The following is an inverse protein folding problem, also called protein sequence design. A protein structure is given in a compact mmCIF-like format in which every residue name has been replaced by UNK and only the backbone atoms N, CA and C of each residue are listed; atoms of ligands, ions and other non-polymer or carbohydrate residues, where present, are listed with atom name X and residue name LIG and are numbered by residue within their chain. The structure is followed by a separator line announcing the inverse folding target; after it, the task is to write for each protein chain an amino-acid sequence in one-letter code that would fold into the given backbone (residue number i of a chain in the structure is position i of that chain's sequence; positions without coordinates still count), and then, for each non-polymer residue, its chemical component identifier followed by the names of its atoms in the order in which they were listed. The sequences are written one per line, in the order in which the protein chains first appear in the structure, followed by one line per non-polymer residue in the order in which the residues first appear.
data_IF_756700907162
#
_entry.id   IF_756700907162
#
_cell.length_a   1.000
_cell.length_b   1.000
_cell.length_c   1.000
_cell.angle_alpha   90.00
_cell.angle_beta   90.00
_cell.angle_gamma   90.00
#
_symmetry.space_group_name_H-M   'P 1'
#
loop_
_entity.id
_entity.type
_entity.pdbx_description
1 polymer ?
#
# COMPACT_ATOMS: atom_id res chain seq x y z
N UNK A 1 9.31 26.72 -46.92
CA UNK A 1 7.69 26.09 -47.07
C UNK A 1 7.63 25.80 -45.19
N UNK A 2 6.75 26.41 -44.47
CA UNK A 2 5.69 26.36 -43.57
C UNK A 2 6.47 25.61 -42.12
N UNK A 3 6.03 26.40 -41.25
CA UNK A 3 5.08 26.44 -39.97
C UNK A 3 5.54 26.64 -38.87
N UNK A 4 5.41 27.25 -37.68
CA UNK A 4 4.89 27.65 -36.68
C UNK A 4 4.03 26.69 -35.36
N UNK A 5 4.76 26.29 -34.30
CA UNK A 5 4.54 27.56 -33.27
C UNK A 5 5.75 26.96 -31.49
N UNK A 6 6.02 27.66 -30.95
CA UNK A 6 5.88 28.88 -30.05
C UNK A 6 4.38 28.36 -29.28
N UNK A 7 4.56 28.16 -27.64
CA UNK A 7 5.04 29.12 -26.45
C UNK A 7 5.99 28.57 -25.41
N UNK A 8 7.17 28.85 -25.02
CA UNK A 8 7.19 28.75 -23.95
C UNK A 8 7.73 30.77 -23.49
N UNK A 9 6.93 31.08 -22.30
CA UNK A 9 6.46 32.56 -21.51
C UNK A 9 6.29 32.44 -20.66
N UNK A 10 7.27 32.09 -19.33
CA UNK A 10 7.70 33.64 -18.66
C UNK A 10 6.79 34.19 -17.81
N UNK A 11 6.29 33.65 -16.31
CA UNK A 11 6.92 34.45 -15.06
C UNK A 11 6.63 35.94 -15.85
N UNK A 12 5.89 36.83 -13.93
CA UNK A 12 6.52 37.45 -13.52
C UNK A 12 5.75 39.03 -14.85
N UNK A 13 4.17 39.50 -13.69
CA UNK A 13 3.81 40.54 -13.83
C UNK A 13 1.93 40.91 -13.97
N UNK A 14 1.61 40.74 -12.54
CA UNK A 14 0.56 42.17 -12.02
C UNK A 14 0.53 42.11 -10.86
N UNK A 15 1.34 43.20 -10.60
CA UNK A 15 0.53 43.79 -8.82
C UNK A 15 -0.23 44.50 -9.48
N UNK A 16 -1.10 45.03 -8.25
CA UNK A 16 -2.17 46.19 -8.17
C UNK A 16 -2.91 46.22 -9.04
N UNK A 17 -4.16 46.11 -8.91
CA UNK A 17 -5.11 47.57 -8.46
C UNK A 17 -6.34 46.97 -7.76
N UNK A 18 -6.34 47.73 -6.53
CA UNK A 18 -7.11 47.72 -5.53
C UNK A 18 -9.20 48.42 -6.32
N UNK A 19 -10.10 48.19 -5.34
CA UNK A 19 -10.96 47.71 -4.53
C UNK A 19 -12.08 47.27 -4.73
N UNK A 20 -12.96 46.73 -3.79
CA UNK A 20 -14.09 46.87 -3.13
C UNK A 20 -14.69 45.34 -2.43
N UNK A 21 -14.49 45.37 -1.43
CA UNK A 21 -15.11 44.74 -0.17
C UNK A 21 -16.40 43.42 -0.16
N UNK A 22 -15.23 42.25 0.06
CA UNK A 22 -16.18 41.83 0.87
C UNK A 22 -14.31 41.32 2.09
N UNK A 23 -15.05 41.56 3.51
CA UNK A 23 -14.01 40.93 4.72
C UNK A 23 -13.82 39.71 4.52
N UNK A 24 -12.25 39.05 4.11
CA UNK A 24 -12.00 37.93 5.01
C UNK A 24 -10.17 38.28 4.76
N UNK A 25 -9.72 37.75 5.69
CA UNK A 25 -8.08 38.42 6.16
C UNK A 25 -6.93 38.15 4.85
N UNK A 26 -6.13 39.30 5.13
CA UNK A 26 -5.15 39.77 3.97
C UNK A 26 -4.19 38.64 4.90
N UNK A 27 -4.08 37.25 4.67
CA UNK A 27 -3.02 36.55 5.05
C UNK A 27 -1.68 36.88 4.65
N UNK A 28 -0.21 36.84 5.23
CA UNK A 28 0.58 36.85 4.57
C UNK A 28 0.87 35.47 3.96
N UNK A 29 1.87 35.48 3.30
CA UNK A 29 2.23 33.91 2.35
C UNK A 29 2.65 33.06 2.98
N UNK A 30 3.47 33.22 4.51
CA UNK A 30 3.57 32.59 5.19
C UNK A 30 1.96 32.00 6.17
N UNK A 31 0.99 32.60 6.28
CA UNK A 31 0.01 32.25 6.65
C UNK A 31 -0.51 31.84 5.34
N UNK A 32 -0.82 31.75 4.73
CA UNK A 32 -1.41 30.91 3.57
C UNK A 32 -0.57 30.10 3.29
N UNK A 33 0.66 29.77 3.43
CA UNK A 33 1.66 27.87 3.21
C UNK A 33 0.76 27.41 4.60
N UNK A 34 0.94 28.18 5.64
CA UNK A 34 0.27 27.26 7.06
C UNK A 34 -0.66 26.70 6.81
N UNK A 35 -1.81 27.47 6.32
CA UNK A 35 -3.19 26.90 5.89
C UNK A 35 -3.13 25.90 4.93
N UNK A 36 -2.83 25.97 4.27
CA UNK A 36 -2.49 24.95 2.76
C UNK A 36 -2.14 23.70 3.29
N UNK A 37 -0.90 23.32 4.22
CA UNK A 37 -0.31 22.56 4.94
C UNK A 37 -1.65 22.01 5.77
N UNK A 38 -1.93 22.74 6.88
CA UNK A 38 -3.10 22.40 7.34
C UNK A 38 -4.16 21.41 7.02
N UNK A 39 -4.52 22.22 6.01
CA UNK A 39 -5.88 21.37 5.22
C UNK A 39 -5.16 20.39 4.42
N UNK A 40 -3.62 19.85 3.59
CA UNK A 40 -3.38 18.91 3.26
C UNK A 40 -3.24 18.26 4.41
N UNK A 41 -2.89 18.32 5.48
CA UNK A 41 -2.84 17.61 6.42
C UNK A 41 -3.67 17.09 7.15
N UNK A 42 -5.14 17.46 7.18
CA UNK A 42 -6.42 16.91 7.65
C UNK A 42 -7.14 16.10 6.17
N UNK A 43 -6.75 16.72 5.42
CA UNK A 43 -7.01 15.29 3.91
C UNK A 43 -6.50 13.99 4.28
N UNK A 44 -5.09 14.10 4.44
CA UNK A 44 -4.25 13.12 4.55
C UNK A 44 -4.76 12.29 5.69
N UNK A 45 -5.09 13.46 6.92
CA UNK A 45 -5.75 12.26 8.13
C UNK A 45 -7.16 11.51 7.71
N UNK A 46 -7.95 12.04 7.09
CA UNK A 46 -9.02 11.48 6.60
C UNK A 46 -9.20 10.45 5.42
N UNK A 47 -7.56 10.82 4.52
CA UNK A 47 -7.74 9.44 3.94
C UNK A 47 -6.88 8.15 4.55
N UNK A 48 -6.06 8.10 5.65
CA UNK A 48 -5.32 7.07 6.70
C UNK A 48 -7.03 6.45 7.34
N UNK A 49 -7.94 7.31 7.89
CA UNK A 49 -8.93 6.90 8.46
C UNK A 49 -10.08 6.20 7.57
N UNK A 50 -10.49 6.96 6.44
CA UNK A 50 -11.28 5.96 5.52
C UNK A 50 -11.17 4.55 4.96
N UNK A 51 -9.46 4.67 4.87
CA UNK A 51 -8.53 3.11 4.96
C UNK A 51 -8.72 2.38 5.83
N UNK A 52 -8.43 2.68 6.53
CA UNK A 52 -8.22 2.13 8.43
C UNK A 52 -9.79 1.72 8.70
N UNK A 53 -10.81 2.46 8.88
CA UNK A 53 -12.13 2.13 9.11
C UNK A 53 -12.62 1.10 8.27
N UNK A 54 -12.25 1.02 6.93
CA UNK A 54 -13.34 0.39 5.79
C UNK A 54 -12.68 -1.43 6.14
N UNK A 55 -12.87 -2.32 4.94
CA UNK A 55 -12.52 -3.93 5.45
C UNK A 55 -12.36 -3.74 3.79
N UNK A 56 -10.93 -4.36 3.16
CA UNK A 56 -10.12 -4.34 2.01
C UNK A 56 -10.22 -5.76 1.16
N UNK A 57 -10.41 -6.59 0.37
CA UNK A 57 -10.62 -7.73 -0.40
C UNK A 57 -9.81 -7.49 -1.43
N UNK A 58 -8.79 -8.33 -1.48
CA UNK A 58 -7.69 -8.70 -2.31
C UNK A 58 -8.12 -8.65 -3.50
N UNK A 59 -7.90 -8.29 -4.55
CA UNK A 59 -8.27 -7.69 -6.00
C UNK A 59 -7.24 -8.29 -7.18
N UNK A 60 -6.01 -7.75 -7.22
CA UNK A 60 -4.82 -7.74 -7.61
C UNK A 60 -3.26 -7.72 -7.35
N UNK A 61 -2.39 -8.33 -7.63
CA UNK A 61 -1.16 -7.74 -7.63
C UNK A 61 -0.35 -7.29 -9.18
N UNK A 62 0.07 -6.34 -9.05
CA UNK A 62 0.41 -5.90 -10.33
C UNK A 62 2.18 -5.72 -9.77
N UNK A 63 2.71 -6.42 -10.50
CA UNK A 63 4.22 -6.69 -10.85
C UNK A 63 4.81 -5.33 -11.56
N UNK A 64 6.09 -4.93 -10.89
CA UNK A 64 6.75 -4.06 -11.66
C UNK A 64 7.29 -4.95 -13.27
N UNK A 65 8.02 -3.52 -14.10
CA UNK A 65 8.51 -4.71 -15.14
C UNK A 65 10.13 -4.58 -14.49
N UNK A 66 10.38 -4.86 -13.38
CA UNK A 66 12.25 -4.78 -13.12
C UNK A 66 11.25 -6.67 -12.44
N UNK A 67 10.64 -6.74 -11.35
CA UNK A 67 10.32 -7.89 -10.80
C UNK A 67 9.80 -8.80 -12.27
N UNK A 68 9.50 -8.70 -12.84
CA UNK A 68 8.92 -9.29 -13.85
C UNK A 68 10.54 -10.21 -14.97
N UNK A 69 10.93 -9.11 -14.99
CA UNK A 69 12.02 -9.07 -15.67
C UNK A 69 13.20 -10.11 -14.98
N UNK A 70 13.09 -9.59 -13.66
CA UNK A 70 14.13 -10.66 -12.54
C UNK A 70 13.46 -11.79 -12.16
N UNK A 71 12.27 -12.25 -12.57
CA UNK A 71 11.45 -13.67 -12.47
C UNK A 71 11.84 -14.65 -13.74
N UNK A 72 12.35 -14.17 -14.96
CA UNK A 72 12.40 -14.90 -16.29
C UNK A 72 14.44 -15.17 -15.99
N UNK A 73 15.03 -14.83 -15.05
CA UNK A 73 16.51 -14.75 -14.65
C UNK A 73 16.70 -16.10 -14.22
N UNK A 74 17.92 -16.67 -14.28
CA UNK A 74 18.25 -18.64 -13.52
C UNK A 74 18.57 -18.25 -12.54
N UNK A 75 18.25 -16.92 -11.90
CA UNK A 75 18.64 -16.57 -10.45
C UNK A 75 17.35 -16.26 -10.21
N UNK A 76 16.02 -16.14 -10.75
CA UNK A 76 15.01 -15.13 -10.70
C UNK A 76 14.18 -16.19 -9.31
N UNK A 77 14.20 -17.00 -8.75
CA UNK A 77 13.65 -17.59 -7.80
C UNK A 77 12.64 -16.83 -6.86
N UNK A 78 13.90 -16.30 -6.31
CA UNK A 78 12.83 -14.91 -5.19
C UNK A 78 11.73 -14.11 -5.92
N UNK A 79 12.07 -13.47 -6.78
CA UNK A 79 11.05 -12.67 -7.98
C UNK A 79 10.08 -13.80 -8.17
N UNK A 80 10.02 -14.68 -8.72
CA UNK A 80 8.95 -16.14 -9.14
C UNK A 80 8.11 -15.97 -7.86
N UNK A 81 9.09 -16.50 -7.36
CA UNK A 81 7.93 -17.06 -5.60
C UNK A 81 6.97 -15.84 -5.44
N UNK A 82 7.92 -14.52 -5.34
CA UNK A 82 6.46 -13.28 -4.78
C UNK A 82 5.52 -13.53 -5.50
N UNK A 83 5.77 -13.47 -7.42
CA UNK A 83 4.94 -13.41 -8.04
C UNK A 83 3.74 -14.47 -7.69
N UNK A 84 3.86 -15.84 -7.67
CA UNK A 84 3.35 -16.99 -7.44
C UNK A 84 2.21 -16.76 -6.11
N UNK A 85 3.06 -16.26 -4.66
CA UNK A 85 2.26 -15.90 -3.81
C UNK A 85 1.23 -15.24 -4.31
N UNK A 86 1.15 -14.11 -4.68
CA UNK A 86 0.73 -13.18 -5.05
C UNK A 86 -0.66 -13.20 -6.08
N UNK A 87 -0.30 -14.32 -6.78
CA UNK A 87 -1.06 -14.57 -7.95
C UNK A 87 -2.20 -15.82 -7.17
N UNK A 88 -1.52 -16.72 -6.04
CA UNK A 88 -2.53 -17.70 -5.13
C UNK A 88 -3.09 -16.76 -4.20
N UNK A 89 -2.51 -15.50 -3.51
CA UNK A 89 -3.29 -15.36 -2.41
C UNK A 89 -5.25 -14.94 -2.89
N UNK A 90 -5.10 -14.65 -3.85
CA UNK A 90 -6.72 -14.67 -4.56
C UNK A 90 -7.38 -15.27 -3.86
N UNK A 91 -6.63 -16.65 -4.29
CA UNK A 91 -7.51 -18.08 -4.04
C UNK A 91 -8.19 -18.59 -2.37
N UNK A 92 -8.02 -17.20 -1.50
CA UNK A 92 -7.67 -17.35 -0.19
C UNK A 92 -9.12 -16.53 0.62
N UNK A 93 -9.47 -15.67 -0.60
CA UNK A 93 -10.40 -14.88 -0.35
C UNK A 93 -9.94 -13.89 0.67
N UNK A 94 -9.21 -13.37 0.61
CA UNK A 94 -8.31 -12.64 1.89
C UNK A 94 -8.96 -11.15 1.85
N UNK A 95 -9.34 -11.05 3.21
CA UNK A 95 -9.77 -9.62 3.42
C UNK A 95 -9.26 -9.49 4.93
N UNK A 96 -8.36 -7.91 4.56
CA UNK A 96 -7.85 -6.83 5.48
C UNK A 96 -8.61 -6.08 5.92
N UNK A 97 -8.82 -5.63 7.47
CA UNK A 97 -8.84 -4.99 8.58
C UNK A 97 -8.07 -4.23 9.60
N UNK A 98 -8.49 -3.30 9.98
CA UNK A 98 -7.98 -3.25 10.99
C UNK A 98 -8.61 -2.59 12.43
N UNK A 99 -8.13 -3.46 13.93
CA UNK A 99 -8.56 -3.19 14.66
C UNK A 99 -8.21 -2.22 15.73
N UNK A 100 -8.48 -1.20 16.44
CA UNK A 100 -7.65 -0.39 17.43
C UNK A 100 -6.95 -0.94 18.35
N UNK A 101 -6.13 -0.78 18.82
CA UNK A 101 -5.61 -0.82 20.01
C UNK A 101 -4.91 0.51 20.78
N UNK A 102 -5.38 0.97 21.16
CA UNK A 102 -4.96 2.86 21.93
C UNK A 102 -4.61 3.80 20.67
N UNK A 103 -3.53 3.73 20.53
CA UNK A 103 -2.92 4.54 19.79
C UNK A 103 -2.78 4.37 18.07
N UNK A 104 -2.80 2.82 18.00
CA UNK A 104 -2.20 1.82 17.11
C UNK A 104 -3.47 1.42 16.44
N UNK A 105 -2.96 0.71 15.45
CA UNK A 105 -3.93 0.02 14.99
C UNK A 105 -3.34 -1.34 14.48
N UNK A 106 -4.30 -2.23 14.68
CA UNK A 106 -3.09 -3.57 14.90
C UNK A 106 -4.09 -4.77 12.70
N UNK A 107 -3.28 -4.36 11.97
CA UNK A 107 -4.20 -5.20 10.72
C UNK A 107 -4.52 -6.86 11.17
N UNK A 108 -5.48 -6.91 10.34
CA UNK A 108 -5.79 -7.99 10.71
C UNK A 108 -6.38 -9.03 9.28
N UNK A 109 -5.81 -10.15 9.23
CA UNK A 109 -6.39 -10.20 7.78
C UNK A 109 -7.22 -11.88 7.77
N UNK A 110 -8.58 -11.88 7.31
CA UNK A 110 -9.64 -12.88 7.42
C UNK A 110 -9.18 -13.81 5.79
N UNK A 111 -8.81 -14.86 6.47
CA UNK A 111 -9.52 -16.29 4.92
C UNK A 111 -10.45 -16.41 4.78
N UNK A 112 -11.59 -15.97 3.87
CA UNK A 112 -12.89 -16.76 3.87
C UNK A 112 -13.23 -17.80 2.97
N UNK A 113 -12.06 -18.79 3.57
CA UNK A 113 -12.13 -20.28 2.72
C UNK A 113 -12.35 -21.01 3.69
N UNK A 114 -13.46 -22.08 3.31
CA UNK A 114 -13.78 -23.07 4.55
C UNK A 114 -12.73 -23.53 5.20
N UNK A 115 -12.48 -24.14 6.48
CA UNK A 115 -10.95 -25.05 6.86
C UNK A 115 -10.97 -26.20 6.32
N UNK A 116 -11.63 -27.10 6.01
CA UNK A 116 -11.38 -28.40 5.33
C UNK A 116 -10.97 -28.23 3.74
N UNK A 117 -11.20 -26.82 3.28
CA UNK A 117 -11.00 -26.17 2.05
C UNK A 117 -9.24 -25.90 2.13
N UNK A 118 -8.65 -25.33 2.85
CA UNK A 118 -7.51 -24.99 3.11
C UNK A 118 -5.98 -25.80 2.45
N UNK A 119 -6.46 -26.62 3.30
CA UNK A 119 -5.11 -27.76 2.98
C UNK A 119 -5.28 -28.05 1.40
N UNK A 120 -6.22 -28.34 0.39
CA UNK A 120 -6.48 -29.05 -1.24
C UNK A 120 -6.28 -27.37 -1.50
N UNK A 121 -6.11 -25.90 -1.09
CA UNK A 121 -5.53 -25.16 -1.80
C UNK A 121 -3.99 -24.98 -1.52
N UNK A 122 -3.50 -25.04 -0.59
CA UNK A 122 -2.03 -25.33 -0.05
C UNK A 122 -1.24 -26.04 -1.11
N UNK A 123 -1.92 -27.83 -1.15
CA UNK A 123 -1.59 -28.61 -2.32
C UNK A 123 -1.71 -28.13 -3.83
N UNK A 124 -2.17 -27.03 -3.85
CA UNK A 124 -2.54 -26.78 -5.25
C UNK A 124 -1.37 -26.00 -5.53
N UNK A 125 -0.98 -25.01 -4.65
CA UNK A 125 0.17 -23.87 -4.73
C UNK A 125 1.24 -24.59 -4.50
N UNK A 126 1.63 -25.52 -4.20
CA UNK A 126 2.74 -26.39 -3.94
C UNK A 126 3.35 -26.83 -4.81
N UNK A 127 1.82 -27.73 -5.35
CA UNK A 127 1.87 -28.41 -6.74
C UNK A 127 1.61 -27.73 -8.03
N UNK A 128 1.96 -26.61 -8.12
CA UNK A 128 1.70 -25.75 -9.46
C UNK A 128 3.61 -25.18 -8.99
N UNK A 129 4.24 -24.72 -7.97
CA UNK A 129 5.36 -24.18 -8.00
C UNK A 129 6.31 -25.35 -8.13
N UNK A 130 6.23 -26.89 -7.77
CA UNK A 130 7.11 -27.62 -8.03
C UNK A 130 7.18 -28.27 -9.39
N UNK A 131 5.79 -28.16 -10.16
CA UNK A 131 5.37 -28.74 -11.25
C UNK A 131 4.99 -29.93 -11.33
N UNK A 132 4.90 -30.61 -9.91
CA UNK A 132 4.28 -32.32 -9.85
C UNK A 132 3.19 -32.12 -9.13
N UNK A 133 2.58 -33.41 -9.19
CA UNK A 133 1.74 -33.50 -8.00
C UNK A 133 2.16 -33.87 -6.45
N UNK A 134 1.77 -32.76 -5.73
CA UNK A 134 2.33 -32.60 -4.11
C UNK A 134 0.87 -33.40 -3.55
N UNK A 135 0.84 -34.04 -2.72
CA UNK A 135 -0.03 -35.13 -1.49
C UNK A 135 0.02 -34.62 -0.48
N UNK A 136 1.09 -33.84 0.06
CA UNK A 136 1.06 -33.61 1.56
C UNK A 136 2.12 -32.62 1.66
N UNK A 137 1.55 -31.63 2.55
CA UNK A 137 1.71 -30.59 2.86
C UNK A 137 3.34 -30.67 4.02
N UNK A 138 4.43 -30.30 2.92
CA UNK A 138 5.93 -30.52 3.35
C UNK A 138 5.90 -29.31 4.50
N UNK A 139 5.21 -28.90 5.55
CA UNK A 139 5.30 -28.11 6.43
C UNK A 139 3.94 -27.64 7.53
N UNK A 140 4.10 -27.05 8.13
CA UNK A 140 2.85 -26.83 8.73
C UNK A 140 1.86 -25.70 7.99
N UNK A 141 0.45 -26.33 7.97
CA UNK A 141 -0.19 -25.52 7.11
C UNK A 141 -0.32 -23.51 7.46
N UNK A 142 -0.51 -24.00 8.77
CA UNK A 142 -0.30 -22.41 9.42
C UNK A 142 0.85 -21.81 8.66
N UNK A 143 2.05 -22.11 8.65
CA UNK A 143 3.36 -21.39 8.03
C UNK A 143 2.84 -20.89 6.64
N UNK A 144 2.31 -21.46 5.66
CA UNK A 144 1.63 -21.30 4.91
C UNK A 144 0.41 -20.28 4.77
N UNK A 145 -0.72 -20.54 5.28
CA UNK A 145 -1.40 -19.31 5.84
C UNK A 145 -0.77 -17.96 6.04
N UNK A 146 0.01 -18.33 6.98
CA UNK A 146 1.03 -16.90 7.29
C UNK A 146 1.58 -16.29 6.29
N UNK A 147 2.02 -16.81 5.39
CA UNK A 147 2.79 -16.22 4.12
C UNK A 147 1.78 -16.14 3.17
N UNK A 148 0.35 -16.07 2.80
CA UNK A 148 -0.76 -15.55 1.94
C UNK A 148 -0.79 -14.58 2.98
N UNK A 149 -1.28 -14.46 4.31
CA UNK A 149 -1.43 -13.24 5.16
C UNK A 149 -0.56 -12.28 4.86
N UNK A 150 0.57 -12.52 5.00
CA UNK A 150 1.87 -11.61 4.38
C UNK A 150 1.79 -10.87 3.02
N UNK A 151 1.08 -11.14 2.01
CA UNK A 151 1.10 -10.75 0.81
C UNK A 151 0.01 -9.41 1.04
N UNK A 152 -0.67 -9.17 1.81
CA UNK A 152 -1.65 -7.99 1.70
C UNK A 152 -1.09 -7.21 3.08
N UNK A 153 -0.62 -7.96 4.07
CA UNK A 153 -0.53 -7.38 5.31
C UNK A 153 0.77 -6.28 5.51
N UNK A 154 1.74 -7.34 5.12
CA UNK A 154 3.35 -6.75 5.10
C UNK A 154 3.35 -5.59 4.06
N UNK A 155 3.21 -5.15 3.01
CA UNK A 155 3.23 -3.75 2.51
C UNK A 155 2.56 -2.85 3.22
N UNK A 156 2.25 -2.93 4.80
CA UNK A 156 1.37 -1.99 5.48
C UNK A 156 2.57 -2.23 6.72
N UNK A 157 3.91 -3.05 6.74
CA UNK A 157 4.38 -3.13 7.89
C UNK A 157 5.71 -1.50 7.96
N UNK A 158 6.31 -1.45 9.04
CA UNK A 158 7.51 -0.44 8.93
C UNK A 158 8.46 -1.20 8.17
N UNK A 159 9.70 -0.55 7.47
CA UNK A 159 10.31 -1.46 6.62
C UNK A 159 11.55 -1.68 7.52
N UNK A 160 11.87 -1.42 8.87
CA UNK A 160 12.55 -2.10 9.55
C UNK A 160 12.00 -3.62 10.44
N UNK A 161 11.00 -4.10 9.38
CA UNK A 161 10.00 -5.11 10.54
C UNK A 161 10.88 -6.53 9.32
N UNK A 162 11.40 -7.75 10.09
CA UNK A 162 11.56 -8.94 9.30
C UNK A 162 10.06 -9.81 9.26
N UNK A 163 10.43 -10.48 8.80
CA UNK A 163 8.86 -11.67 8.32
C UNK A 163 8.25 -11.94 9.19
N UNK A 164 9.58 -12.43 10.53
CA UNK A 164 8.76 -12.71 11.77
C UNK A 164 8.07 -11.96 12.66
N UNK A 165 8.08 -10.69 12.81
CA UNK A 165 7.61 -9.48 13.60
C UNK A 165 6.25 -9.14 13.12
N UNK A 166 6.05 -9.60 11.50
CA UNK A 166 4.83 -8.91 10.81
C UNK A 166 3.94 -10.31 10.63
N UNK A 167 4.13 -11.71 10.66
CA UNK A 167 2.80 -12.26 11.11
C UNK A 167 3.69 -13.70 11.75
N UNK A 168 2.80 -14.44 12.79
CA UNK A 168 3.64 -15.38 13.72
C UNK A 168 3.22 -16.89 12.54
N UNK A 169 4.32 -17.64 12.49
CA UNK A 169 3.96 -18.62 11.75
C UNK A 169 3.55 -19.86 13.03
N UNK A 170 3.45 -19.92 14.36
CA UNK A 170 2.60 -20.57 15.15
C UNK A 170 1.36 -20.36 15.01
N UNK A 171 0.52 -19.32 14.69
CA UNK A 171 -0.62 -18.85 14.46
C UNK A 171 -1.34 -18.44 13.33
N UNK A 172 -0.21 -18.43 12.66
CA UNK A 172 -0.80 -17.87 11.17
C UNK A 172 -0.92 -16.11 11.32
N UNK A 173 -0.87 -15.89 12.50
CA UNK A 173 -1.64 -14.59 12.82
C UNK A 173 -0.88 -13.26 12.35
N UNK A 174 -1.42 -11.83 11.27
CA UNK A 174 -0.23 -11.00 11.76
C UNK A 174 -0.34 -10.32 13.44
N UNK A 175 1.03 -9.88 13.69
CA UNK A 175 0.87 -9.58 15.01
C UNK A 175 1.87 -8.22 14.97
N UNK A 176 2.30 -7.07 14.18
CA UNK A 176 2.84 -6.02 14.05
C UNK A 176 1.29 -5.16 14.17
N UNK A 177 1.88 -3.38 14.38
CA UNK A 177 0.95 -2.46 14.65
C UNK A 177 1.22 -1.48 13.50
N UNK A 178 0.39 -0.65 13.42
CA UNK A 178 0.60 0.50 12.49
C UNK A 178 0.17 1.99 13.25
N UNK A 179 0.71 2.83 13.43
CA UNK A 179 0.35 4.43 13.60
C UNK A 179 0.61 5.27 12.29
N UNK A 180 -0.31 6.33 11.91
CA UNK A 180 -0.10 7.22 11.15
C UNK A 180 1.03 8.13 11.23
N UNK A 181 1.82 8.10 10.08
CA UNK A 181 2.94 9.04 10.07
C UNK A 181 2.70 10.59 10.55
N UNK A 182 3.82 10.78 11.31
CA UNK A 182 3.31 12.15 12.14
C UNK A 182 4.23 13.42 10.34
N UNK A 183 3.62 14.12 10.24
CA UNK A 183 3.44 15.26 9.10
C UNK A 183 3.59 16.83 10.06
N UNK A 184 3.72 16.50 11.49
CA UNK A 184 3.86 18.13 12.20
C UNK A 184 4.70 18.45 11.71
N UNK A 185 6.26 18.10 11.97
CA UNK A 185 7.40 18.82 11.62
C UNK A 185 7.80 18.98 10.13
N UNK A 186 7.15 18.73 9.10
CA UNK A 186 7.49 18.72 7.49
C UNK A 186 7.33 20.41 7.22
N UNK A 187 8.10 20.45 5.72
CA UNK A 187 7.64 21.83 5.06
C UNK A 187 6.35 21.14 4.56
N UNK A 188 5.43 22.36 3.83
CA UNK A 188 4.55 22.25 3.08
C UNK A 188 5.13 21.47 1.83
N UNK A 189 6.30 21.74 0.81
CA UNK A 189 6.68 21.11 -0.02
C UNK A 189 7.27 19.19 0.52
N UNK A 190 7.54 19.46 1.57
CA UNK A 190 7.86 17.80 2.37
C UNK A 190 6.67 17.33 2.43
N UNK A 191 5.57 17.38 2.81
CA UNK A 191 3.89 17.45 3.24
C UNK A 191 3.29 16.46 1.68
N UNK A 192 3.87 17.37 0.49
CA UNK A 192 3.37 16.96 -0.61
C UNK A 192 3.62 16.00 -1.14
N UNK A 193 5.22 15.90 -1.08
CA UNK A 193 6.05 14.83 -1.28
C UNK A 193 5.01 13.55 -0.49
N UNK A 194 5.12 13.72 0.43
CA UNK A 194 4.70 12.87 1.54
C UNK A 194 3.37 12.55 1.75
N UNK A 195 2.24 12.58 0.94
CA UNK A 195 1.01 12.79 1.53
C UNK A 195 0.46 11.49 1.25
N UNK A 196 0.92 10.43 0.60
CA UNK A 196 0.36 8.68 0.24
C UNK A 196 1.37 8.21 1.11
N UNK A 197 2.34 8.46 1.86
CA UNK A 197 3.47 7.47 2.99
C UNK A 197 3.11 8.04 4.36
N UNK A 198 1.26 6.64 4.44
CA UNK A 198 0.43 7.18 5.51
C UNK A 198 1.22 6.83 6.79
N UNK A 199 1.78 5.48 6.74
CA UNK A 199 1.99 5.01 8.01
C UNK A 199 3.70 5.07 8.14
N UNK A 200 3.92 5.37 9.49
CA UNK A 200 4.75 5.40 10.18
C UNK A 200 5.99 4.50 10.47
N UNK A 201 7.60 4.79 9.67
CA UNK A 201 8.27 3.96 9.16
C UNK A 201 8.15 3.28 8.22
N UNK A 202 7.02 3.34 7.55
CA UNK A 202 7.09 2.78 5.97
C UNK A 202 7.01 3.59 5.09
N UNK A 203 7.98 3.57 4.14
CA UNK A 203 8.45 4.35 2.48
C UNK A 203 7.47 3.86 1.27
N UNK A 204 6.19 2.87 1.71
CA UNK A 204 5.50 2.55 0.52
C UNK A 204 4.24 3.85 0.54
N UNK A 205 3.75 3.87 -0.78
CA UNK A 205 2.39 4.47 -0.95
C UNK A 205 0.87 3.74 -0.85
N UNK A 206 0.10 4.26 0.08
CA UNK A 206 -1.29 4.13 0.11
C UNK A 206 -1.93 5.33 -0.24
N UNK A 207 -3.13 4.82 -1.22
CA UNK A 207 -4.31 6.15 -1.70
C UNK A 207 -5.10 4.79 -2.54
N UNK A 208 -6.78 5.93 -2.29
CA UNK A 208 -7.40 5.41 -2.49
C UNK A 208 -7.76 6.24 -3.90
N UNK A 209 -7.86 5.22 -5.17
CA UNK A 209 -8.11 5.81 -6.43
C UNK A 209 -9.29 6.33 -6.91
N UNK A 210 -9.88 6.75 -8.16
CA UNK A 210 -10.86 7.19 -8.54
C UNK A 210 -11.78 6.51 -8.75
N UNK A 211 -11.43 4.93 -9.20
CA UNK A 211 -12.60 4.07 -9.20
C UNK A 211 -13.18 3.20 -7.85
N UNK A 212 -12.57 4.00 -6.58
CA UNK A 212 -12.52 3.23 -5.13
C UNK A 212 -12.02 2.31 -4.27
N UNK A 213 -10.98 1.77 -5.53
CA UNK A 213 -10.00 0.31 -4.99
C UNK A 213 -8.59 1.62 -4.13
N UNK A 214 -8.05 0.90 -3.35
CA UNK A 214 -6.95 1.08 -2.50
C UNK A 214 -5.75 0.40 -3.04
N UNK A 215 -5.17 1.04 -3.65
CA UNK A 215 -3.44 1.03 -3.79
C UNK A 215 -2.72 0.85 -2.52
N UNK A 216 -1.68 0.17 -2.60
CA UNK A 216 -0.08 -0.16 -2.17
C UNK A 216 0.64 -0.41 -2.62
N UNK A 217 1.56 0.69 -2.92
CA UNK A 217 3.00 0.78 -4.01
C UNK A 217 4.13 0.11 -3.29
N UNK A 218 4.38 -0.87 -3.32
CA UNK A 218 5.46 -1.74 -2.87
C UNK A 218 6.80 -1.55 -3.47
N UNK A 219 7.66 -0.93 -2.74
CA UNK A 219 8.71 -0.30 -3.31
C UNK A 219 9.75 -1.41 -2.57
N UNK A 220 10.50 -1.76 -3.80
CA UNK A 220 11.90 -2.82 -3.68
C UNK A 220 13.05 -2.08 -4.31
N UNK A 221 14.07 -2.09 -3.60
CA UNK A 221 15.69 -1.90 -3.82
C UNK A 221 16.10 -2.64 -5.44
N UNK A 222 15.67 -3.96 -4.94
CA UNK A 222 16.37 -4.81 -6.38
C UNK A 222 15.13 -5.18 -7.61
N UNK A 223 13.63 -4.96 -7.56
CA UNK A 223 12.53 -4.90 -8.10
C UNK A 223 11.38 -3.62 -8.45
N UNK A 224 12.11 -2.41 -8.29
CA UNK A 224 11.27 -1.41 -8.31
C UNK A 224 10.53 -0.99 -7.52
N UNK A 225 8.96 -0.97 -8.01
CA UNK A 225 7.50 -0.66 -7.44
C UNK A 225 6.29 -1.45 -8.25
N UNK A 226 6.12 -2.37 -7.25
CA UNK A 226 5.10 -3.42 -7.58
C UNK A 226 3.80 -2.60 -7.16
N UNK A 227 2.07 -3.45 -7.56
CA UNK A 227 1.25 -2.77 -6.85
C UNK A 227 0.15 -3.75 -6.04
N UNK A 228 0.00 -3.53 -5.01
CA UNK A 228 -1.06 -4.15 -4.72
C UNK A 228 -2.37 -3.47 -4.38
N UNK A 229 -3.53 -3.90 -5.18
CA UNK A 229 -4.67 -3.27 -5.46
C UNK A 229 -5.56 -4.13 -4.65
N UNK A 230 -6.33 -3.51 -3.96
CA UNK A 230 -7.54 -4.21 -3.01
C UNK A 230 -9.07 -3.40 -3.23
N UNK A 231 -10.06 -3.87 -2.75
CA UNK A 231 -11.34 -3.48 -3.31
C UNK A 231 -12.31 -3.64 -1.90
N UNK A 232 -13.08 -2.72 -1.87
CA UNK A 232 -13.74 -2.54 -0.62
C UNK A 232 -14.76 -3.59 -0.45
N UNK A 233 -15.05 -3.86 0.74
CA UNK A 233 -16.37 -5.33 0.83
C UNK A 233 -17.35 -3.96 1.70
N UNK A 234 -18.30 -4.17 0.87
CA UNK A 234 -19.94 -3.39 0.69
C UNK A 234 -20.66 -4.49 2.22
#
# INVERSE_FOLDING_TARGET
MKKRNVIFALLLGAVASFTSCSKDDDLTPEEIEAKEKQELVAEITTNFETITSAQWAFKEFQPSDDLLAASETEDGLSARTRIQDAKHAKNFNLVLSFKVDGDLLQPKVAMNVPEEELEAKVLAYLSESYGIPVTEVWGSLKSYLAQFRRVIAAPLAADDLGTDDITSEETGLCIFSISMRDFSELSYDDTVLAQKKLIEGNSDKIYINADGTLTVETTSTDYGVSKLILEEVK
#
